data_IF_301721896944
#
_entry.id   IF_301721896944
#
_cell.length_a   1.000
_cell.length_b   1.000
_cell.length_c   1.000
_cell.angle_alpha   90.00
_cell.angle_beta   90.00
_cell.angle_gamma   90.00
#
_symmetry.space_group_name_H-M   'P 1'
#
loop_
_entity.id
_entity.type
_entity.pdbx_description
1 polymer ?
#
# COMPACT_ATOMS: atom_id res chain seq x y z
N UNK A 1 -17.39 -2.29 20.56
CA UNK A 1 -17.06 -2.84 20.75
C UNK A 1 -17.23 -4.34 19.78
N UNK A 2 -16.83 -4.06 18.55
CA UNK A 2 -16.49 -5.00 17.69
C UNK A 2 -16.07 -4.81 16.06
N UNK A 3 -14.71 -4.77 16.71
CA UNK A 3 -13.57 -4.09 16.02
C UNK A 3 -13.40 -5.14 15.16
N UNK A 4 -13.04 -5.27 14.02
CA UNK A 4 -11.50 -5.57 12.90
C UNK A 4 -10.43 -6.40 13.30
N UNK A 5 -11.23 -7.84 13.74
CA UNK A 5 -10.44 -9.36 13.07
C UNK A 5 -10.73 -9.27 11.28
N UNK A 6 -10.12 -8.21 10.89
CA UNK A 6 -9.61 -8.74 9.28
C UNK A 6 -8.27 -9.69 9.63
N UNK A 7 -8.90 -10.80 9.35
CA UNK A 7 -8.23 -11.82 9.46
C UNK A 7 -7.58 -12.23 8.16
N UNK A 8 -5.93 -12.35 8.68
CA UNK A 8 -5.04 -12.42 7.23
C UNK A 8 -5.01 -14.00 7.53
N UNK A 9 -6.15 -14.49 6.28
CA UNK A 9 -6.47 -15.83 6.11
C UNK A 9 -7.04 -15.82 4.57
N UNK A 10 -7.05 -14.49 3.99
CA UNK A 10 -7.50 -14.80 2.42
C UNK A 10 -5.83 -15.10 1.87
N UNK A 11 -4.86 -15.69 2.27
CA UNK A 11 -4.02 -16.75 1.39
C UNK A 11 -4.60 -17.61 1.17
N UNK A 12 -4.91 -18.47 2.32
CA UNK A 12 -5.07 -20.17 2.32
C UNK A 12 -6.18 -20.82 1.80
N UNK A 13 -7.00 -19.87 0.95
CA UNK A 13 -8.23 -20.80 0.57
C UNK A 13 -7.83 -21.09 -0.79
N UNK A 14 -7.40 -20.60 -1.87
CA UNK A 14 -6.80 -20.82 -3.11
C UNK A 14 -6.00 -22.02 -3.28
N UNK A 15 -5.20 -23.03 -2.56
CA UNK A 15 -4.45 -23.96 -3.00
C UNK A 15 -5.65 -24.83 -2.86
N UNK A 16 -5.19 -25.71 -4.17
CA UNK A 16 -5.78 -27.01 -4.80
C UNK A 16 -4.18 -28.21 -4.19
N UNK A 17 -4.71 -28.80 -3.31
CA UNK A 17 -4.16 -30.29 -2.44
C UNK A 17 -4.58 -31.67 -3.28
N UNK A 18 -3.38 -32.40 -4.22
CA UNK A 18 -4.01 -33.62 -4.15
C UNK A 18 -2.52 -34.49 -4.28
N UNK A 19 -2.85 -35.62 -3.74
CA UNK A 19 -1.73 -36.68 -4.07
C UNK A 19 -0.47 -36.09 -3.65
N UNK A 20 -0.46 -35.31 -2.61
CA UNK A 20 0.66 -34.59 -1.30
C UNK A 20 1.24 -33.72 -2.84
N UNK A 21 0.63 -33.13 -3.69
CA UNK A 21 1.11 -31.47 -4.53
C UNK A 21 0.37 -30.79 -4.13
N UNK A 22 0.32 -29.19 -3.93
CA UNK A 22 -0.20 -28.32 -4.42
C UNK A 22 -0.30 -27.45 -5.37
N UNK A 23 -1.71 -26.85 -5.93
CA UNK A 23 -1.24 -25.66 -6.95
C UNK A 23 -1.53 -24.71 -6.67
N UNK A 24 -1.05 -23.04 -6.74
CA UNK A 24 -1.32 -21.88 -7.09
C UNK A 24 -0.94 -21.10 -7.30
N UNK A 25 -1.07 -20.15 -8.16
CA UNK A 25 -0.24 -18.65 -8.85
C UNK A 25 0.98 -19.82 -10.17
N UNK A 26 -0.09 -20.01 -10.95
CA UNK A 26 1.09 -20.99 -12.30
C UNK A 26 2.38 -21.72 -11.18
N UNK A 27 2.24 -22.18 -9.39
CA UNK A 27 3.02 -23.11 -9.28
C UNK A 27 2.79 -24.54 -8.78
N UNK A 28 3.39 -25.64 -9.51
CA UNK A 28 3.43 -26.77 -8.41
C UNK A 28 4.35 -27.02 -7.66
N UNK A 29 3.97 -27.59 -6.59
CA UNK A 29 4.99 -27.67 -5.44
C UNK A 29 4.97 -28.82 -4.69
N UNK A 30 5.68 -30.11 -4.51
CA UNK A 30 5.79 -30.80 -3.74
C UNK A 30 5.41 -30.87 -2.11
N UNK A 31 4.74 -31.87 -1.59
CA UNK A 31 4.58 -31.77 0.10
C UNK A 31 4.87 -32.87 0.52
N UNK A 32 5.52 -32.79 1.70
CA UNK A 32 5.76 -31.37 2.59
C UNK A 32 6.54 -30.24 2.01
N UNK A 33 6.85 -29.39 2.33
CA UNK A 33 7.63 -28.27 2.33
C UNK A 33 7.81 -27.45 1.09
N UNK A 34 6.64 -27.50 0.41
CA UNK A 34 6.25 -26.67 -0.77
C UNK A 34 7.33 -26.39 -2.07
N UNK A 35 7.68 -27.56 -2.22
CA UNK A 35 9.12 -27.85 -2.79
C UNK A 35 8.63 -27.25 -4.60
N UNK A 36 9.37 -26.67 -5.61
CA UNK A 36 8.97 -26.57 -6.40
C UNK A 36 9.84 -27.54 -7.39
N UNK A 37 9.86 -27.87 -8.63
CA UNK A 37 10.84 -28.92 -9.19
C UNK A 37 11.97 -27.92 -10.06
N UNK A 38 13.36 -28.57 -9.48
CA UNK A 38 14.27 -28.15 -10.48
C UNK A 38 14.97 -28.89 -11.82
N UNK A 39 15.02 -28.19 -12.77
CA UNK A 39 15.28 -29.01 -14.05
C UNK A 39 16.58 -30.17 -13.37
N UNK A 40 16.71 -31.37 -14.27
CA UNK A 40 17.96 -32.17 -14.02
C UNK A 40 19.25 -31.81 -14.18
N UNK A 41 19.16 -31.02 -15.28
CA UNK A 41 20.84 -30.30 -15.61
C UNK A 41 20.93 -29.43 -14.34
N UNK A 42 20.21 -28.77 -14.11
CA UNK A 42 20.69 -27.97 -12.81
C UNK A 42 20.70 -28.78 -11.29
N UNK A 43 19.80 -29.58 -11.24
CA UNK A 43 20.46 -30.64 -10.45
C UNK A 43 21.96 -30.95 -10.47
N UNK A 44 22.16 -31.74 -11.53
CA UNK A 44 23.31 -31.74 -12.03
C UNK A 44 24.29 -31.07 -11.43
N UNK A 45 24.09 -29.94 -11.99
CA UNK A 45 25.14 -28.81 -11.58
C UNK A 45 25.34 -28.30 -9.92
N UNK A 46 24.50 -28.58 -9.39
CA UNK A 46 24.22 -28.06 -8.53
C UNK A 46 24.81 -29.27 -7.43
N UNK A 47 24.44 -30.58 -7.36
CA UNK A 47 25.12 -31.34 -7.20
C UNK A 47 26.15 -32.37 -7.50
N UNK A 48 26.48 -32.59 -8.53
CA UNK A 48 27.58 -33.52 -9.38
C UNK A 48 28.60 -32.55 -9.70
N UNK A 49 30.26 -33.17 -9.72
CA UNK A 49 30.26 -34.25 -8.91
C UNK A 49 30.46 -33.71 -7.59
N UNK A 50 30.49 -32.53 -7.12
CA UNK A 50 30.49 -31.95 -5.45
C UNK A 50 29.33 -30.79 -5.34
N UNK A 51 29.12 -30.72 -3.99
CA UNK A 51 27.93 -30.11 -3.62
C UNK A 51 28.38 -28.89 -3.97
N UNK A 52 27.53 -27.55 -4.30
CA UNK A 52 27.84 -26.21 -4.86
C UNK A 52 26.99 -25.51 -3.21
N UNK A 53 27.49 -24.20 -3.34
CA UNK A 53 27.02 -23.25 -2.61
C UNK A 53 25.53 -23.04 -2.60
N UNK A 54 25.00 -23.08 -3.96
CA UNK A 54 24.06 -23.16 -4.33
C UNK A 54 22.54 -24.24 -4.02
N UNK A 55 23.11 -25.53 -4.49
CA UNK A 55 22.80 -26.80 -3.56
C UNK A 55 22.54 -26.79 -1.78
N UNK A 56 23.89 -26.40 -1.57
CA UNK A 56 23.76 -26.04 0.29
C UNK A 56 23.17 -24.97 0.63
N UNK A 57 22.53 -23.87 -0.33
CA UNK A 57 21.53 -23.02 -0.06
C UNK A 57 20.46 -23.66 -0.31
N UNK A 58 20.10 -24.71 -1.14
CA UNK A 58 18.54 -24.93 -1.30
C UNK A 58 18.26 -26.13 -0.02
N UNK A 59 19.25 -27.23 0.35
CA UNK A 59 18.78 -27.27 1.24
C UNK A 59 18.52 -27.13 3.16
N UNK A 60 19.46 -25.79 3.20
CA UNK A 60 19.70 -24.93 4.21
C UNK A 60 17.75 -24.31 4.17
N UNK A 61 17.61 -23.65 3.37
CA UNK A 61 16.34 -22.89 2.99
C UNK A 61 15.23 -24.24 2.92
N UNK A 62 15.45 -25.78 2.71
CA UNK A 62 13.88 -26.21 2.96
C UNK A 62 14.52 -27.46 3.57
N UNK A 63 14.45 -28.15 4.09
CA UNK A 63 14.75 -29.16 4.65
C UNK A 63 13.79 -30.93 4.14
N UNK A 64 12.99 -30.21 3.00
CA UNK A 64 12.09 -31.11 2.12
C UNK A 64 12.56 -30.99 1.12
N UNK A 65 13.97 -30.42 0.74
CA UNK A 65 13.73 -30.33 -0.67
C UNK A 65 14.53 -30.90 -1.63
N UNK A 66 15.29 -32.39 -1.22
CA UNK A 66 15.32 -33.61 -1.51
C UNK A 66 14.01 -34.56 -1.86
N UNK A 67 13.24 -34.45 -0.81
CA UNK A 67 12.30 -35.40 -1.06
C UNK A 67 11.10 -35.00 -2.19
N UNK A 68 11.05 -33.51 -1.83
CA UNK A 68 10.16 -33.06 -3.14
C UNK A 68 10.46 -32.59 -4.72
N UNK A 69 12.18 -32.93 -4.36
CA UNK A 69 12.46 -33.41 -6.03
C UNK A 69 12.24 -34.66 -6.65
N UNK A 70 12.71 -35.75 -5.32
CA UNK A 70 12.51 -37.22 -6.01
C UNK A 70 11.12 -37.16 -5.88
N UNK A 71 10.12 -36.59 -5.35
CA UNK A 71 8.65 -36.85 -5.45
C UNK A 71 8.14 -36.16 -6.64
N UNK A 72 8.69 -34.87 -7.29
CA UNK A 72 8.74 -34.61 -8.52
C UNK A 72 9.29 -35.52 -9.71
N UNK A 73 9.92 -35.80 -9.72
CA UNK A 73 10.36 -36.91 -10.47
C UNK A 73 9.76 -38.51 -10.30
N UNK A 74 8.70 -38.93 -9.41
CA UNK A 74 8.28 -40.20 -9.18
C UNK A 74 8.90 -40.95 -8.37
N UNK A 75 10.22 -41.04 -8.17
CA UNK A 75 11.23 -41.56 -7.74
C UNK A 75 10.63 -42.44 -5.65
N UNK A 76 10.51 -43.57 -6.48
CA UNK A 76 10.41 -44.55 -4.72
C UNK A 76 11.67 -44.87 -4.15
N UNK A 77 11.60 -44.22 -3.02
CA UNK A 77 12.82 -44.78 -1.92
C UNK A 77 12.36 -44.74 -0.75
N UNK A 78 13.16 -45.90 0.19
CA UNK A 78 12.84 -46.39 1.47
C UNK A 78 13.65 -45.51 2.23
N UNK A 79 12.21 -44.92 3.40
CA UNK A 79 12.61 -43.91 4.70
C UNK A 79 14.62 -44.03 5.29
N UNK A 80 14.71 -44.98 4.81
CA UNK A 80 16.46 -45.44 5.87
C UNK A 80 17.19 -45.28 4.75
N UNK A 81 17.03 -45.20 3.13
CA UNK A 81 17.68 -44.43 2.73
C UNK A 81 18.18 -42.75 2.89
N UNK A 82 17.13 -42.32 3.14
CA UNK A 82 16.81 -40.66 3.31
C UNK A 82 17.52 -40.03 4.52
N UNK A 83 19.11 -40.30 4.56
CA UNK A 83 19.82 -40.13 5.62
C UNK A 83 20.28 -38.84 5.72
N UNK A 84 20.48 -38.27 7.11
CA UNK A 84 20.98 -37.03 6.78
C UNK A 84 19.54 -35.95 6.25
N UNK A 85 20.25 -35.12 4.96
CA UNK A 85 19.47 -33.93 4.00
C UNK A 85 19.20 -34.79 3.05
N UNK A 86 19.46 -36.00 2.56
CA UNK A 86 19.29 -36.56 1.54
C UNK A 86 20.19 -36.39 0.25
N UNK A 87 21.14 -35.41 0.59
CA UNK A 87 22.02 -35.16 -0.46
C UNK A 87 22.57 -37.00 -0.74
N UNK A 88 23.32 -37.56 -0.23
CA UNK A 88 23.80 -38.79 -0.89
C UNK A 88 22.74 -39.68 -1.68
N UNK A 89 21.60 -39.72 -1.57
CA UNK A 89 20.77 -40.02 -1.90
C UNK A 89 19.99 -39.53 -3.54
N UNK A 90 20.00 -38.17 -3.57
CA UNK A 90 20.01 -37.62 -4.64
C UNK A 90 20.99 -37.34 -5.87
N UNK A 91 21.96 -37.74 -5.32
CA UNK A 91 23.54 -38.01 -6.09
C UNK A 91 23.40 -39.14 -6.63
N UNK A 92 22.59 -40.09 -5.76
CA UNK A 92 22.71 -41.66 -6.31
C UNK A 92 21.65 -41.84 -7.62
N UNK A 93 20.52 -40.74 -7.05
CA UNK A 93 19.60 -41.05 -8.59
C UNK A 93 20.03 -40.55 -9.56
N UNK A 94 20.31 -39.07 -9.27
CA UNK A 94 21.13 -38.43 -10.80
C UNK A 94 21.98 -39.14 -11.25
N UNK A 95 22.90 -39.80 -10.70
CA UNK A 95 23.65 -40.47 -10.80
C UNK A 95 22.99 -42.27 -12.63
N UNK A 96 22.17 -41.79 -11.49
CA UNK A 96 21.12 -43.34 -12.09
C UNK A 96 20.93 -43.14 -13.50
N UNK A 97 20.51 -41.70 -14.26
CA UNK A 97 19.41 -41.26 -14.59
C UNK A 97 17.59 -41.31 -14.50
N UNK A 98 17.80 -41.31 -12.84
CA UNK A 98 16.37 -41.47 -12.30
C UNK A 98 15.17 -40.35 -12.40
N UNK A 99 16.08 -39.30 -12.60
CA UNK A 99 15.33 -38.00 -12.56
C UNK A 99 15.62 -37.12 -14.05
N UNK A 100 15.83 -38.13 -15.14
CA UNK A 100 15.90 -37.38 -16.24
C UNK A 100 14.46 -36.85 -16.79
N UNK A 101 14.06 -37.26 -16.55
CA UNK A 101 12.27 -37.35 -17.22
C UNK A 101 11.19 -37.43 -15.88
N UNK A 102 10.26 -36.53 -15.75
CA UNK A 102 9.21 -36.02 -15.07
C UNK A 102 7.86 -37.35 -15.57
N UNK A 103 7.35 -38.20 -14.56
CA UNK A 103 6.43 -39.15 -15.12
C UNK A 103 5.38 -38.62 -15.49
N UNK A 104 4.67 -38.86 -16.82
CA UNK A 104 3.60 -38.54 -17.62
C UNK A 104 2.79 -38.36 -16.37
N UNK A 105 2.04 -39.23 -15.67
CA UNK A 105 1.28 -39.13 -14.24
C UNK A 105 1.32 -38.14 -13.65
N UNK A 106 2.58 -37.39 -13.22
CA UNK A 106 2.70 -36.08 -12.58
C UNK A 106 2.59 -34.72 -13.25
N UNK A 107 2.80 -35.09 -14.60
CA UNK A 107 2.29 -34.24 -15.91
C UNK A 107 1.14 -33.78 -15.83
N UNK A 108 0.20 -35.10 -15.48
CA UNK A 108 -1.25 -34.78 -15.83
C UNK A 108 -1.97 -34.04 -14.77
N UNK A 109 -1.26 -34.37 -13.53
CA UNK A 109 -1.78 -34.19 -12.04
C UNK A 109 -1.60 -32.64 -12.60
N UNK A 110 -0.70 -32.65 -12.79
CA UNK A 110 -0.14 -30.58 -12.72
C UNK A 110 -1.18 -29.86 -13.59
N UNK A 111 -1.33 -30.53 -14.74
CA UNK A 111 -2.41 -29.76 -15.72
C UNK A 111 -3.54 -29.96 -15.07
N UNK A 112 -4.24 -31.31 -14.47
CA UNK A 112 -5.57 -30.95 -13.85
C UNK A 112 -5.66 -30.26 -13.11
N UNK A 113 -4.62 -29.83 -11.97
CA UNK A 113 -4.54 -28.84 -10.79
C UNK A 113 -5.09 -27.64 -11.56
N UNK A 114 -3.88 -27.63 -12.18
CA UNK A 114 -3.83 -25.91 -12.78
C UNK A 114 -5.31 -25.80 -13.63
N UNK A 115 -6.01 -26.60 -14.59
CA UNK A 115 -7.38 -26.30 -15.01
C UNK A 115 -7.90 -26.01 -13.72
N UNK A 116 -8.22 -26.78 -12.74
CA UNK A 116 -8.95 -26.42 -11.95
C UNK A 116 -8.92 -25.26 -10.98
N UNK A 117 -7.60 -24.69 -11.04
CA UNK A 117 -7.15 -23.95 -9.77
C UNK A 117 -7.84 -22.86 -10.49
N UNK A 118 -7.68 -22.37 -12.16
CA UNK A 118 -7.70 -21.14 -13.01
C UNK A 118 -9.94 -21.04 -12.83
N UNK A 119 -9.96 -22.33 -13.16
CA UNK A 119 -11.66 -22.47 -12.84
C UNK A 119 -12.43 -21.72 -11.95
N UNK A 120 -11.54 -22.02 -10.48
CA UNK A 120 -11.89 -21.44 -9.38
C UNK A 120 -12.05 -19.71 -9.42
N UNK A 121 -10.90 -18.91 -10.52
CA UNK A 121 -10.85 -18.02 -10.36
C UNK A 121 -11.70 -17.27 -10.76
N UNK A 122 -12.06 -15.95 -10.25
CA UNK A 122 -13.27 -14.94 -11.10
C UNK A 122 -12.46 -14.18 -12.25
N UNK A 123 -13.21 -13.46 -12.95
CA UNK A 123 -12.60 -12.56 -13.91
C UNK A 123 -11.35 -12.02 -13.53
N UNK A 124 -12.08 -11.17 -12.33
CA UNK A 124 -11.39 -10.34 -11.95
C UNK A 124 -9.89 -10.95 -11.46
N UNK A 125 -9.74 -11.59 -11.00
CA UNK A 125 -8.43 -12.65 -10.47
C UNK A 125 -7.78 -12.81 -11.61
N UNK A 126 -8.73 -13.57 -12.82
CA UNK A 126 -7.86 -13.83 -14.29
C UNK A 126 -7.36 -12.51 -14.75
N UNK A 127 -7.79 -11.76 -14.68
CA UNK A 127 -6.93 -10.37 -15.39
C UNK A 127 -5.86 -10.02 -14.64
N UNK A 128 -5.70 -9.75 -13.16
CA UNK A 128 -4.74 -9.93 -12.34
C UNK A 128 -3.20 -10.97 -12.96
N UNK A 129 -3.82 -12.16 -12.46
CA UNK A 129 -2.78 -13.05 -12.24
C UNK A 129 -2.50 -13.65 -13.32
N UNK A 130 -3.45 -13.89 -14.31
CA UNK A 130 -2.93 -14.77 -15.55
C UNK A 130 -4.02 -14.55 -16.85
N UNK A 131 -3.90 -13.47 -17.69
CA UNK A 131 -4.55 -13.15 -18.28
C UNK A 131 -4.55 -14.38 -19.69
N UNK A 132 -3.48 -14.74 -19.94
CA UNK A 132 -3.62 -15.93 -20.66
C UNK A 132 -4.68 -17.04 -20.75
N UNK A 133 -4.58 -17.00 -19.05
CA UNK A 133 -5.93 -18.20 -18.85
C UNK A 133 -6.70 -18.14 -19.48
N UNK A 134 -6.98 -16.46 -18.81
CA UNK A 134 -8.43 -15.98 -19.49
C UNK A 134 -9.01 -15.93 -21.07
N UNK A 135 -8.59 -15.66 -21.96
CA UNK A 135 -8.35 -15.90 -23.41
C UNK A 135 -8.33 -17.50 -23.70
N UNK A 136 -7.74 -18.68 -22.91
CA UNK A 136 -8.04 -19.92 -22.97
C UNK A 136 -9.35 -20.27 -22.48
N UNK A 137 -9.97 -19.80 -21.37
CA UNK A 137 -11.45 -19.74 -20.47
C UNK A 137 -12.34 -19.38 -21.79
N UNK A 138 -12.53 -17.72 -22.43
CA UNK A 138 -13.41 -17.33 -22.84
C UNK A 138 -14.09 -17.23 -24.41
N UNK A 139 -12.45 -17.13 -24.94
CA UNK A 139 -11.90 -17.12 -26.29
C UNK A 139 -11.72 -18.03 -27.34
N UNK A 140 -10.83 -18.71 -26.67
CA UNK A 140 -9.95 -19.70 -27.33
C UNK A 140 -10.42 -21.15 -27.32
N UNK A 141 -10.43 -21.83 -28.45
CA UNK A 141 -10.69 -23.80 -28.24
C UNK A 141 -9.30 -24.28 -27.77
N UNK A 142 -9.28 -25.48 -27.73
CA UNK A 142 -8.59 -26.60 -27.05
C UNK A 142 -6.88 -26.36 -27.91
N UNK A 143 -7.04 -26.31 -28.88
CA UNK A 143 -5.88 -26.43 -30.25
C UNK A 143 -5.45 -24.38 -30.34
N UNK A 144 -5.61 -23.82 -29.12
CA UNK A 144 -5.61 -22.24 -29.02
C UNK A 144 -6.13 -20.93 -30.16
N UNK A 145 -7.33 -22.12 -30.99
CA UNK A 145 -8.03 -21.11 -31.96
C UNK A 145 -9.01 -20.35 -32.16
N UNK A 146 -9.26 -19.60 -32.18
CA UNK A 146 -10.25 -18.79 -32.05
C UNK A 146 -11.77 -19.32 -31.93
N UNK A 147 -12.44 -19.03 -31.08
CA UNK A 147 -13.68 -20.27 -30.57
C UNK A 147 -14.86 -19.15 -30.07
N UNK A 148 -15.84 -19.30 -30.82
CA UNK A 148 -16.74 -17.81 -30.81
C UNK A 148 -17.95 -18.81 -30.10
N UNK A 149 -17.91 -20.12 -29.96
CA UNK A 149 -19.07 -20.29 -29.13
C UNK A 149 -18.77 -20.40 -27.95
N UNK A 150 -17.82 -20.14 -27.27
CA UNK A 150 -17.45 -20.09 -25.61
C UNK A 150 -17.82 -18.94 -25.25
N UNK A 151 -18.56 -17.35 -25.76
CA UNK A 151 -18.56 -15.99 -25.53
C UNK A 151 -19.49 -15.66 -26.49
N UNK A 152 -20.73 -15.31 -26.32
CA UNK A 152 -21.80 -15.14 -27.32
C UNK A 152 -22.45 -13.54 -26.90
N UNK A 153 -21.96 -12.74 -26.01
CA UNK A 153 -22.02 -11.82 -25.17
C UNK A 153 -21.01 -11.00 -24.96
N UNK A 154 -21.10 -9.83 -24.23
CA UNK A 154 -19.84 -8.73 -23.88
C UNK A 154 -19.34 -9.25 -22.91
N UNK A 155 -18.32 -9.56 -22.64
CA UNK A 155 -17.26 -9.67 -21.38
C UNK A 155 -17.23 -8.48 -20.90
N UNK A 156 -16.95 -8.13 -19.90
CA UNK A 156 -16.82 -6.91 -19.24
C UNK A 156 -15.25 -7.18 -18.31
N UNK A 157 -14.29 -7.23 -18.35
CA UNK A 157 -13.54 -7.17 -17.55
C UNK A 157 -13.08 -5.70 -16.53
N UNK A 158 -13.14 -6.01 -15.25
CA UNK A 158 -12.62 -5.18 -14.37
C UNK A 158 -11.05 -4.72 -14.17
N UNK A 159 -10.43 -3.57 -14.31
CA UNK A 159 -9.25 -3.08 -14.34
C UNK A 159 -8.88 -2.74 -13.23
N UNK A 160 -7.77 -2.93 -12.22
CA UNK A 160 -7.74 -2.00 -11.49
C UNK A 160 -7.36 -1.00 -12.21
N UNK A 161 -7.98 0.49 -10.91
CA UNK A 161 -7.89 1.59 -11.25
C UNK A 161 -6.57 2.32 -11.89
N UNK A 162 -6.41 2.93 -12.94
CA UNK A 162 -5.11 3.19 -13.36
C UNK A 162 -3.93 2.35 -14.03
N UNK A 163 -4.49 1.47 -13.88
CA UNK A 163 -3.35 0.48 -13.98
C UNK A 163 -3.34 0.07 -15.80
N UNK A 164 -1.97 0.94 -15.99
CA UNK A 164 -1.72 1.08 -17.30
C UNK A 164 -1.07 -0.01 -18.03
N UNK A 165 -0.50 -0.82 -16.89
CA UNK A 165 0.49 -2.13 -17.46
C UNK A 165 -0.07 -3.40 -17.67
N UNK A 166 -1.52 -3.95 -16.80
CA UNK A 166 -2.39 -4.30 -16.33
C UNK A 166 -3.04 -4.71 -17.54
N UNK A 167 -3.71 -3.68 -18.05
CA UNK A 167 -4.83 -3.59 -19.28
C UNK A 167 -3.58 -3.76 -20.42
N UNK A 168 -2.57 -2.96 -20.36
CA UNK A 168 -1.89 -3.36 -21.52
C UNK A 168 -1.15 -4.79 -21.73
N UNK A 169 -1.08 -5.33 -20.99
CA UNK A 169 -0.76 -6.43 -21.01
C UNK A 169 -1.86 -7.77 -21.06
N UNK A 170 -3.12 -7.58 -21.22
CA UNK A 170 -4.59 -8.33 -21.40
C UNK A 170 -4.88 -7.70 -22.79
N UNK A 171 -4.41 -6.39 -23.05
CA UNK A 171 -4.83 -6.18 -23.90
C UNK A 171 -3.61 -6.38 -25.46
N UNK A 172 -3.26 -6.32 -24.86
CA UNK A 172 -1.83 -7.27 -25.98
C UNK A 172 -1.88 -8.43 -26.09
N UNK A 173 -2.58 -9.39 -25.30
CA UNK A 173 -2.86 -10.62 -25.68
C UNK A 173 -4.29 -10.81 -26.57
N UNK A 174 -5.31 -9.75 -26.23
CA UNK A 174 -6.36 -9.74 -27.07
C UNK A 174 -6.00 -9.19 -28.35
N UNK A 175 -5.28 -8.36 -28.90
CA UNK A 175 -4.62 -8.26 -30.54
C UNK A 175 -3.96 -9.58 -30.95
N UNK A 176 -3.54 -10.66 -30.35
CA UNK A 176 -3.16 -11.50 -30.91
C UNK A 176 -4.48 -12.72 -31.63
N UNK A 177 -5.11 -12.50 -31.07
CA UNK A 177 -6.92 -13.40 -30.69
C UNK A 177 -7.33 -12.88 -32.59
N UNK A 178 -7.25 -13.27 -33.32
CA UNK A 178 -7.81 -12.91 -34.66
C UNK A 178 -9.37 -12.96 -34.59
N UNK A 179 -9.89 -11.18 -34.95
CA UNK A 179 -11.69 -11.24 -35.34
C UNK A 179 -11.61 -10.57 -33.63
N UNK A 180 -11.36 -10.87 -32.77
CA UNK A 180 -11.55 -10.30 -31.20
C UNK A 180 -11.93 -8.61 -31.36
N UNK A 181 -12.61 -8.26 -30.71
CA UNK A 181 -12.73 -6.94 -30.08
C UNK A 181 -12.63 -6.79 -28.82
N UNK A 182 -12.31 -5.21 -28.95
CA UNK A 182 -12.06 -4.48 -27.30
C UNK A 182 -12.14 -3.20 -27.57
N UNK A 183 -12.69 -3.20 -26.56
CA UNK A 183 -12.68 -1.45 -26.11
C UNK A 183 -12.16 -1.19 -24.84
N UNK A 184 -11.95 0.43 -24.28
CA UNK A 184 -12.14 0.46 -22.94
C UNK A 184 -12.21 1.90 -22.18
N UNK A 185 -13.18 1.57 -21.04
CA UNK A 185 -13.88 2.89 -20.78
C UNK A 185 -13.91 2.35 -19.33
N UNK A 186 -12.92 3.99 -19.14
CA UNK A 186 -12.70 3.67 -17.58
C UNK A 186 -11.91 2.79 -16.98
N UNK A 187 -12.51 2.24 -15.57
CA UNK A 187 -11.63 0.99 -15.21
C UNK A 187 -12.17 -0.55 -15.26
N UNK A 188 -13.09 -0.40 -17.15
CA UNK A 188 -13.54 -1.78 -17.52
C UNK A 188 -12.99 -1.94 -19.14
N UNK A 189 -12.55 -2.85 -19.53
CA UNK A 189 -12.41 -3.18 -20.67
C UNK A 189 -13.48 -4.51 -21.11
N UNK A 190 -14.11 -3.49 -22.30
CA UNK A 190 -14.86 -4.63 -23.25
C UNK A 190 -14.81 -5.61 -24.13
N UNK A 191 -14.89 -6.77 -23.94
CA UNK A 191 -14.40 -7.51 -24.88
C UNK A 191 -15.26 -8.43 -25.95
N UNK A 192 -15.60 -8.64 -27.27
CA UNK A 192 -16.72 -9.10 -27.31
C UNK A 192 -16.20 -9.58 -29.50
N UNK A 193 -17.06 -10.32 -29.75
CA UNK A 193 -16.45 -10.98 -31.31
C UNK A 193 -17.36 -10.02 -32.20
N UNK A 194 -18.54 -9.35 -31.64
CA UNK A 194 -19.51 -8.51 -32.70
C UNK A 194 -18.85 -6.78 -31.95
N UNK A 195 -18.29 -6.10 -33.25
CA UNK A 195 -18.37 -4.63 -32.66
C UNK A 195 -19.22 -3.87 -32.26
N UNK A 196 -20.43 -4.00 -32.98
CA UNK A 196 -21.58 -3.16 -32.88
C UNK A 196 -21.94 -3.40 -31.31
N UNK A 197 -22.26 -4.55 -31.09
CA UNK A 197 -22.34 -5.25 -29.76
C UNK A 197 -21.71 -4.36 -28.77
N UNK A 198 -20.55 -4.53 -28.76
CA UNK A 198 -19.28 -3.97 -27.93
C UNK A 198 -19.51 -2.73 -27.63
N UNK A 199 -19.74 -1.70 -29.23
CA UNK A 199 -19.90 -0.15 -28.79
C UNK A 199 -21.12 -0.13 -27.86
N UNK A 200 -22.05 -0.91 -28.20
CA UNK A 200 -23.05 -0.23 -27.57
C UNK A 200 -23.38 -1.07 -25.93
N UNK A 201 -22.21 -2.06 -25.74
CA UNK A 201 -22.68 -2.56 -24.64
C UNK A 201 -21.79 -1.46 -23.90
N UNK A 202 -20.04 -1.01 -24.25
CA UNK A 202 -19.35 -0.32 -22.98
C UNK A 202 -19.98 1.03 -23.14
N UNK A 203 -20.90 1.20 -24.15
CA UNK A 203 -21.58 3.15 -23.94
C UNK A 203 -22.52 2.71 -22.58
N UNK A 204 -23.34 1.82 -23.13
CA UNK A 204 -24.60 1.68 -22.17
C UNK A 204 -24.23 1.24 -20.75
N UNK A 205 -23.14 0.70 -20.69
CA UNK A 205 -22.41 0.27 -18.80
C UNK A 205 -21.64 1.51 -18.55
N UNK A 206 -21.15 1.96 -19.22
CA UNK A 206 -20.35 3.42 -18.94
C UNK A 206 -20.98 3.96 -18.50
N UNK A 207 -22.02 4.64 -19.24
CA UNK A 207 -22.76 5.47 -18.63
C UNK A 207 -24.16 4.90 -17.66
N UNK A 208 -24.18 4.35 -17.50
CA UNK A 208 -24.99 3.60 -16.12
C UNK A 208 -23.64 3.74 -14.51
N UNK A 209 -22.54 3.02 -14.90
CA UNK A 209 -21.64 3.73 -13.80
C UNK A 209 -21.12 5.00 -13.58
N UNK A 210 -21.27 5.90 -14.05
CA UNK A 210 -21.38 7.13 -14.06
C UNK A 210 -22.44 7.98 -13.31
N UNK A 211 -23.75 7.25 -13.85
CA UNK A 211 -24.38 7.74 -13.26
C UNK A 211 -24.81 7.31 -11.55
N UNK A 212 -24.05 6.03 -11.32
CA UNK A 212 -23.99 5.19 -10.16
C UNK A 212 -23.23 5.92 -9.27
N UNK A 213 -21.73 5.96 -9.66
CA UNK A 213 -20.62 7.12 -9.28
C UNK A 213 -21.08 8.27 -8.62
N UNK A 214 -21.99 9.01 -9.58
CA UNK A 214 -22.90 10.87 -9.43
C UNK A 214 -23.51 10.25 -8.32
N UNK A 215 -24.34 9.29 -8.12
CA UNK A 215 -25.39 9.22 -7.77
C UNK A 215 -25.02 9.14 -5.75
N UNK A 216 -23.73 8.01 -5.71
CA UNK A 216 -23.11 7.75 -4.75
C UNK A 216 -22.39 9.37 -4.02
N UNK A 217 -21.66 9.53 -5.40
CA UNK A 217 -21.35 10.92 -4.26
C UNK A 217 -22.00 12.02 -4.33
N UNK A 218 -23.40 12.67 -4.96
CA UNK A 218 -24.40 13.21 -4.11
C UNK A 218 -25.09 12.87 -3.01
N UNK A 219 -25.13 11.25 -2.55
CA UNK A 219 -25.57 11.07 -1.51
C UNK A 219 -24.62 11.01 -0.19
N UNK A 220 -23.29 11.04 -0.66
CA UNK A 220 -22.35 11.52 -0.12
C UNK A 220 -22.27 12.56 0.50
N UNK A 221 -22.15 13.71 -0.41
CA UNK A 221 -22.04 14.82 -0.08
C UNK A 221 -23.18 15.50 0.44
N UNK A 222 -24.37 14.92 0.19
CA UNK A 222 -25.99 14.88 0.80
C UNK A 222 -25.85 14.69 2.68
N UNK A 223 -25.40 13.90 3.43
CA UNK A 223 -25.57 12.90 4.09
C UNK A 223 -24.07 13.88 4.97
N UNK A 224 -22.97 14.32 4.20
CA UNK A 224 -22.04 15.36 5.02
C UNK A 224 -22.52 16.40 5.05
N UNK A 225 -22.74 16.91 4.49
CA UNK A 225 -23.42 18.06 4.71
C UNK A 225 -24.57 18.48 5.81
N UNK A 226 -25.51 17.60 5.86
CA UNK A 226 -26.38 16.71 6.44
C UNK A 226 -25.68 17.00 8.06
N UNK A 227 -24.43 16.56 8.17
CA UNK A 227 -23.68 16.18 9.38
C UNK A 227 -23.21 17.73 10.03
N UNK A 228 -22.81 18.18 9.15
CA UNK A 228 -22.44 19.43 9.40
C UNK A 228 -23.32 20.28 9.60
N UNK A 229 -24.96 20.54 9.29
CA UNK A 229 -25.62 21.33 9.38
C UNK A 229 -26.02 21.36 10.94
N UNK A 230 -26.40 19.46 11.27
CA UNK A 230 -26.57 19.07 12.37
C UNK A 230 -26.12 19.40 13.68
N UNK A 231 -24.60 19.50 13.27
CA UNK A 231 -23.04 20.36 13.94
C UNK A 231 -23.76 21.97 14.78
N UNK A 232 -24.01 22.66 13.29
CA UNK A 232 -23.75 24.05 13.73
C UNK A 232 -25.67 24.24 13.98
N UNK A 233 -26.69 23.72 13.88
CA UNK A 233 -27.76 23.68 14.52
C UNK A 233 -27.74 23.63 15.91
N UNK A 234 -26.98 22.35 16.44
CA UNK A 234 -26.75 22.25 17.84
C UNK A 234 -25.68 23.15 18.54
N UNK A 235 -24.82 23.86 17.75
CA UNK A 235 -24.01 24.79 18.63
C UNK A 235 -24.76 25.70 18.51
N UNK A 236 -25.18 26.34 18.00
CA UNK A 236 -26.36 27.57 17.66
C UNK A 236 -27.55 27.40 18.93
N UNK A 237 -27.65 26.63 18.91
CA UNK A 237 -28.91 26.21 20.15
C UNK A 237 -28.56 26.03 21.74
N UNK A 238 -27.04 25.79 21.83
CA UNK A 238 -26.33 26.22 22.89
C UNK A 238 -25.94 27.86 22.95
N UNK A 239 -26.46 28.65 23.90
CA UNK A 239 -26.70 30.15 23.97
C UNK A 239 -25.43 29.99 25.31
N UNK A 240 -24.03 29.35 25.30
CA UNK A 240 -23.27 29.58 26.10
C UNK A 240 -21.72 30.15 25.67
N UNK A 241 -21.73 30.61 26.39
CA UNK A 241 -20.49 31.59 26.57
C UNK A 241 -19.16 30.85 26.47
N UNK A 242 -18.93 29.89 25.19
CA UNK A 242 -17.96 28.98 25.36
C UNK A 242 -17.13 29.05 24.13
N UNK A 243 -15.76 29.42 24.78
CA UNK A 243 -14.59 29.62 23.32
C UNK A 243 -14.73 29.20 22.63
N UNK A 244 -15.13 29.42 21.17
CA UNK A 244 -15.08 28.41 19.87
C UNK A 244 -13.29 27.94 20.09
N UNK A 245 -13.21 27.03 19.44
CA UNK A 245 -11.95 26.11 19.49
C UNK A 245 -12.03 25.52 18.19
N UNK A 246 -10.66 25.53 17.51
CA UNK A 246 -10.76 24.38 16.43
C UNK A 246 -10.68 23.14 16.69
N UNK A 247 -10.55 22.74 17.93
CA UNK A 247 -10.30 21.08 18.30
C UNK A 247 -11.53 20.75 17.95
N UNK A 248 -11.89 19.78 17.44
CA UNK A 248 -12.86 18.55 16.91
C UNK A 248 -12.67 17.75 16.20
N UNK A 249 -13.88 16.92 15.33
CA UNK A 249 -13.23 16.37 14.24
C UNK A 249 -13.72 16.98 12.77
N UNK A 250 -13.27 16.81 12.18
CA UNK A 250 -14.30 17.53 10.87
C UNK A 250 -13.94 16.87 9.64
N UNK A 251 -14.63 16.34 8.51
CA UNK A 251 -14.66 15.91 7.18
C UNK A 251 -14.11 16.95 6.33
N UNK A 252 -12.79 16.04 5.51
CA UNK A 252 -12.37 17.15 4.30
C UNK A 252 -12.74 16.49 3.02
N UNK A 253 -12.43 18.01 2.49
CA UNK A 253 -12.41 17.68 0.87
C UNK A 253 -11.39 18.11 0.05
N UNK A 254 -10.62 16.98 -0.75
CA UNK A 254 -9.87 17.41 -1.78
C UNK A 254 -9.75 16.93 -3.18
N UNK A 255 -10.16 17.71 -3.52
CA UNK A 255 -10.06 17.44 -5.57
C UNK A 255 -8.97 17.23 -5.64
N UNK A 256 -7.59 17.18 -5.64
CA UNK A 256 -6.31 16.96 -5.98
C UNK A 256 -6.10 15.23 -5.07
N UNK A 257 -6.76 15.05 -4.31
CA UNK A 257 -6.86 13.48 -4.12
C UNK A 257 -8.02 12.64 -4.87
N UNK A 258 -9.42 13.42 -4.68
CA UNK A 258 -10.72 12.42 -4.76
C UNK A 258 -10.26 12.31 -6.80
N UNK A 259 -10.01 13.49 -7.57
CA UNK A 259 -9.30 13.28 -8.98
C UNK A 259 -8.60 12.42 -9.35
N UNK A 260 -7.91 12.16 -8.35
CA UNK A 260 -6.36 10.81 -8.30
C UNK A 260 -6.75 9.74 -7.81
N UNK A 261 -7.57 9.77 -6.57
CA UNK A 261 -7.69 7.81 -5.48
C UNK A 261 -9.08 8.56 -5.67
N UNK A 262 -10.26 8.24 -6.50
CA UNK A 262 -11.62 8.59 -5.82
C UNK A 262 -12.21 7.16 -5.09
N UNK A 263 -12.15 6.38 -5.19
CA UNK A 263 -12.28 5.07 -4.10
C UNK A 263 -11.33 5.17 -2.59
N UNK A 264 -10.16 5.92 -2.88
CA UNK A 264 -9.97 6.05 -1.65
C UNK A 264 -10.10 7.19 -0.79
N UNK A 265 -10.29 8.30 -1.53
CA UNK A 265 -11.13 9.77 -1.46
C UNK A 265 -12.39 9.58 -0.57
N UNK A 266 -12.83 8.61 -0.27
CA UNK A 266 -14.20 8.27 0.22
C UNK A 266 -14.72 9.14 1.64
N UNK A 267 -13.85 9.10 2.74
CA UNK A 267 -14.27 9.44 4.03
C UNK A 267 -13.12 9.87 4.60
N UNK A 268 -12.61 11.17 4.07
CA UNK A 268 -11.42 11.85 4.33
C UNK A 268 -11.11 12.81 5.66
N UNK A 269 -10.86 12.30 6.79
CA UNK A 269 -10.97 13.61 8.15
C UNK A 269 -9.91 13.35 8.18
N UNK A 270 -10.16 14.46 9.63
CA UNK A 270 -9.44 15.78 10.23
C UNK A 270 -9.56 16.00 11.48
N UNK A 271 -8.58 15.29 12.72
CA UNK A 271 -8.83 15.01 14.19
C UNK A 271 -7.92 16.20 14.69
N UNK A 272 -8.41 17.12 14.75
CA UNK A 272 -7.61 18.49 15.71
C UNK A 272 -7.80 18.11 17.42
N UNK A 273 -6.93 18.30 18.00
CA UNK A 273 -6.50 18.34 19.42
C UNK A 273 -5.72 19.30 20.05
N UNK A 274 -6.39 19.69 21.48
CA UNK A 274 -5.29 20.29 22.12
C UNK A 274 -4.10 19.92 22.62
N UNK A 275 -3.29 20.49 22.25
CA UNK A 275 -1.58 20.17 22.87
C UNK A 275 -1.81 21.24 24.72
N UNK A 276 -0.78 20.54 25.36
CA UNK A 276 -0.66 21.44 26.86
C UNK A 276 0.31 22.44 26.51
N UNK A 277 0.65 23.24 25.28
CA UNK A 277 1.38 23.80 24.82
C UNK A 277 0.03 24.96 24.06
N UNK A 278 0.09 26.39 25.02
CA UNK A 278 -0.99 27.22 24.68
C UNK A 278 -1.44 27.60 23.21
N UNK A 279 -2.27 27.71 22.05
CA UNK A 279 -2.35 27.90 20.55
C UNK A 279 -1.59 26.62 20.16
N UNK A 280 -1.13 26.24 20.26
CA UNK A 280 -0.57 24.90 19.64
C UNK A 280 -1.41 23.65 19.72
N UNK A 281 -2.15 22.94 18.00
CA UNK A 281 -2.67 21.83 17.94
C UNK A 281 -2.26 20.84 17.45
N UNK A 282 -2.64 19.46 17.83
CA UNK A 282 -1.93 18.44 17.22
C UNK A 282 -3.10 17.47 16.50
N UNK A 283 -2.63 17.38 15.11
CA UNK A 283 -4.44 16.98 14.32
C UNK A 283 -3.83 15.41 13.38
N UNK A 284 -4.51 14.62 13.86
CA UNK A 284 -4.65 13.22 13.09
C UNK A 284 -5.58 13.50 11.74
N UNK A 285 -4.85 13.09 10.50
CA UNK A 285 -5.62 13.49 9.47
C UNK A 285 -5.62 11.71 8.55
N UNK A 286 -6.48 11.48 8.03
CA UNK A 286 -6.56 10.40 7.07
C UNK A 286 -7.50 10.97 6.01
N UNK A 287 -6.20 11.07 4.78
CA UNK A 287 -7.13 11.88 3.46
C UNK A 287 -7.24 10.34 2.59
N UNK A 288 -7.09 9.11 3.13
CA UNK A 288 -7.75 8.01 2.34
C UNK A 288 -6.41 7.33 1.60
N UNK A 289 -5.55 7.69 1.04
CA UNK A 289 -4.32 7.51 -0.22
C UNK A 289 -2.99 7.78 1.41
N UNK A 290 -3.20 8.43 2.04
CA UNK A 290 -2.11 9.39 2.93
C UNK A 290 -2.97 9.48 4.25
N UNK A 291 -2.27 9.11 4.95
CA UNK A 291 -2.26 9.34 6.69
C UNK A 291 -1.20 10.56 7.05
N UNK A 292 -1.36 10.64 8.62
CA UNK A 292 -0.33 11.27 9.36
C UNK A 292 -0.66 12.54 10.67
N UNK A 293 0.14 12.89 10.94
CA UNK A 293 0.03 14.19 12.15
C UNK A 293 0.39 15.46 11.32
N UNK A 294 -0.01 16.24 11.74
CA UNK A 294 -0.38 17.61 11.48
C UNK A 294 -0.08 18.79 12.58
N UNK A 295 1.03 19.41 12.66
CA UNK A 295 0.79 20.46 13.94
C UNK A 295 0.28 22.19 13.27
N UNK A 296 -0.83 22.58 14.09
CA UNK A 296 -1.35 23.64 13.67
C UNK A 296 -0.61 25.07 15.01
N UNK A 297 -0.30 25.82 14.47
CA UNK A 297 -0.32 27.11 15.12
C UNK A 297 -0.62 28.71 14.70
N UNK A 298 -0.70 29.91 14.97
CA UNK A 298 -0.50 30.69 14.75
C UNK A 298 -0.09 31.80 14.91
N UNK A 299 1.39 30.90 15.13
CA UNK A 299 2.69 31.59 15.38
C UNK A 299 3.49 30.39 14.06
N UNK A 300 4.13 30.94 13.32
CA UNK A 300 5.16 30.30 12.56
C UNK A 300 6.19 29.95 13.23
N UNK A 301 6.95 30.83 14.16
CA UNK A 301 8.22 30.59 14.87
C UNK A 301 8.02 29.74 15.89
N UNK A 302 6.87 29.52 16.96
CA UNK A 302 6.26 28.40 17.71
C UNK A 302 5.95 27.48 17.06
N UNK A 303 5.49 27.04 16.14
CA UNK A 303 5.11 26.02 14.93
C UNK A 303 6.57 25.12 14.71
N UNK A 304 7.40 26.17 14.42
CA UNK A 304 9.10 25.61 13.60
C UNK A 304 9.94 24.66 15.27
N UNK A 305 9.58 25.84 15.95
CA UNK A 305 10.32 25.31 17.42
C UNK A 305 10.04 23.96 18.24
N UNK A 306 8.24 23.77 18.56
CA UNK A 306 7.98 22.64 19.01
C UNK A 306 7.97 21.65 18.04
N UNK A 307 7.80 21.75 16.20
CA UNK A 307 8.38 20.64 15.27
C UNK A 307 9.45 20.08 15.76
N UNK A 308 10.61 21.07 16.21
CA UNK A 308 11.94 20.47 16.25
C UNK A 308 12.16 20.00 17.19
N UNK A 309 11.41 20.24 18.72
CA UNK A 309 11.47 19.80 20.14
C UNK A 309 10.91 18.47 19.98
N UNK A 310 9.70 17.99 19.10
CA UNK A 310 9.11 17.00 18.99
C UNK A 310 10.04 15.29 17.51
N UNK A 311 11.08 16.49 16.89
CA UNK A 311 12.18 15.73 16.03
C UNK A 311 13.38 15.24 17.20
N UNK A 312 13.09 15.90 18.19
CA UNK A 312 14.40 15.97 18.77
C UNK A 312 14.56 14.84 20.14
N UNK A 313 13.48 15.05 20.46
CA UNK A 313 12.50 13.95 21.71
C UNK A 313 12.26 12.39 20.95
N UNK A 314 12.52 12.35 19.73
CA UNK A 314 12.33 11.04 19.21
C UNK A 314 13.93 10.60 18.83
N UNK A 315 15.13 10.97 18.67
CA UNK A 315 16.09 10.77 18.47
C UNK A 315 16.68 9.63 19.55
N UNK A 316 17.34 8.77 18.63
CA UNK A 316 17.71 8.11 20.23
C UNK A 316 18.94 8.46 20.80
N UNK A 317 18.78 8.27 22.49
CA UNK A 317 19.98 8.85 23.39
C UNK A 317 21.02 8.20 22.67
N UNK A 318 22.27 8.83 22.51
CA UNK A 318 23.36 7.62 22.07
C UNK A 318 24.06 7.47 22.95
N UNK A 319 23.04 6.93 24.27
CA UNK A 319 24.24 6.58 25.37
C UNK A 319 23.88 4.67 25.56
N UNK A 320 23.57 4.32 24.45
CA UNK A 320 23.52 2.35 24.55
C UNK A 320 23.99 2.29 22.96
N UNK A 321 25.41 2.88 22.77
CA UNK A 321 26.26 2.84 22.01
C UNK A 321 27.78 2.20 22.14
N UNK A 322 27.88 1.72 23.69
CA UNK A 322 29.79 1.48 23.93
C UNK A 322 29.95 0.23 24.38
N UNK A 323 30.43 -0.04 23.28
CA UNK A 323 30.82 -1.91 23.40
C UNK A 323 32.16 -1.53 22.29
N UNK A 324 32.80 -1.04 22.74
CA UNK A 324 34.41 -1.33 23.03
C UNK A 324 35.05 -2.05 21.81
N UNK A 325 35.62 -1.69 21.10
CA UNK A 325 37.06 -2.27 20.73
C UNK A 325 37.96 -0.92 20.19
N UNK A 326 39.04 -0.76 21.14
CA UNK A 326 40.50 -0.32 21.20
C UNK A 326 40.70 0.35 19.80
N UNK A 327 41.95 1.60 19.97
CA UNK A 327 43.16 1.82 19.88
C UNK A 327 43.68 2.41 18.31
N UNK A 328 43.14 3.76 18.15
CA UNK A 328 45.05 4.31 17.58
C UNK A 328 45.01 5.84 18.22
N UNK A 329 45.64 6.65 19.25
CA UNK A 329 46.02 7.20 19.44
C UNK A 329 47.04 7.60 18.56
N UNK A 330 46.75 8.79 17.94
CA UNK A 330 48.20 9.98 17.79
C UNK A 330 46.95 11.75 17.57
N UNK A 331 47.79 12.76 18.20
CA UNK A 331 48.09 13.52 18.09
C UNK A 331 47.81 14.67 17.41
N UNK A 332 45.94 15.14 17.67
CA UNK A 332 46.23 16.47 17.13
C UNK A 332 45.18 17.81 18.20
N UNK A 333 46.45 18.22 18.88
CA UNK A 333 45.74 19.62 19.86
C UNK A 333 45.30 20.50 18.40
N UNK A 334 44.40 21.14 19.33
CA UNK A 334 44.36 22.39 19.09
C UNK A 334 43.01 23.39 19.55
N UNK A 335 42.85 24.31 20.51
CA UNK A 335 42.57 25.22 20.90
C UNK A 335 40.50 25.62 21.09
N UNK A 336 40.02 25.45 22.48
CA UNK A 336 39.37 26.31 23.50
C UNK A 336 39.65 27.57 22.69
N UNK A 337 38.54 28.48 22.67
CA UNK A 337 37.88 29.99 23.23
C UNK A 337 36.86 30.58 23.36
N UNK A 338 35.95 30.30 24.25
CA UNK A 338 35.20 31.04 24.55
C UNK A 338 35.10 32.34 24.77
N UNK A 339 34.29 33.06 24.09
CA UNK A 339 33.80 34.28 24.37
C UNK A 339 32.02 34.57 23.94
N UNK A 340 31.69 35.25 25.71
CA UNK A 340 30.32 35.78 25.40
C UNK A 340 29.85 36.93 25.00
N UNK A 341 29.32 36.96 24.15
CA UNK A 341 29.01 38.04 23.36
C UNK A 341 27.86 38.77 24.46
N UNK A 342 27.85 40.33 24.54
CA UNK A 342 26.71 41.00 25.00
C UNK A 342 25.20 40.70 24.57
N UNK A 343 24.96 40.93 25.81
CA UNK A 343 23.11 41.55 25.99
C UNK A 343 23.00 43.25 25.35
N UNK A 344 22.66 42.72 24.14
CA UNK A 344 22.10 44.54 23.66
C UNK A 344 20.58 44.59 23.83
N UNK A 345 20.34 45.21 24.95
CA UNK A 345 19.01 46.15 25.43
C UNK A 345 18.95 46.89 24.49
N UNK A 346 17.67 46.43 23.34
CA UNK A 346 17.42 47.76 22.55
C UNK A 346 16.02 47.27 22.64
N UNK A 347 14.96 48.13 22.61
CA UNK A 347 14.15 48.55 21.54
C UNK A 347 12.80 47.77 21.80
N UNK A 348 11.64 48.00 22.38
CA UNK A 348 10.31 47.63 22.37
C UNK A 348 9.66 47.99 20.97
N UNK A 349 9.52 47.23 19.90
CA UNK A 349 8.80 47.56 19.06
C UNK A 349 7.50 48.45 19.41
N UNK A 350 7.30 49.21 19.04
CA UNK A 350 5.77 50.25 19.01
C UNK A 350 4.59 49.62 18.80
N UNK A 351 3.59 49.33 19.35
CA UNK A 351 2.45 48.86 19.36
C UNK A 351 1.88 49.75 17.94
N UNK A 352 2.03 48.70 17.00
CA UNK A 352 1.03 48.75 15.42
C UNK A 352 -0.43 48.96 15.85
N UNK A 353 -1.44 49.91 15.49
CA UNK A 353 -2.53 50.18 15.70
C UNK A 353 -3.28 48.71 14.69
N UNK A 354 -3.91 48.13 15.96
CA UNK A 354 -4.83 47.27 15.03
C UNK A 354 -5.83 48.05 14.27
N UNK A 355 -5.39 47.73 13.07
CA UNK A 355 -6.62 47.77 11.73
C UNK A 355 -7.43 46.26 12.57
N UNK A 356 -8.31 47.02 12.27
CA UNK A 356 -9.85 45.61 11.84
C UNK A 356 -9.55 44.95 10.71
N UNK A 357 -8.46 44.10 10.46
CA UNK A 357 -8.76 43.47 9.26
C UNK A 357 -9.61 41.87 9.92
N UNK A 358 -10.32 42.04 9.09
CA UNK A 358 -11.36 40.82 8.66
C UNK A 358 -11.35 39.39 9.07
N UNK A 359 -12.42 38.96 9.91
CA UNK A 359 -12.61 38.17 10.98
C UNK A 359 -12.34 36.57 10.32
N UNK A 360 -11.50 36.57 9.56
CA UNK A 360 -10.70 35.02 9.63
C UNK A 360 -9.40 35.01 10.19
N UNK A 361 -9.04 33.70 10.79
CA UNK A 361 -7.95 33.06 11.81
C UNK A 361 -7.25 32.22 10.90
N UNK A 362 -6.10 32.35 10.45
CA UNK A 362 -5.22 31.69 9.82
C UNK A 362 -4.02 31.40 11.07
N UNK A 363 -3.73 29.81 10.24
CA UNK A 363 -3.12 28.94 10.89
C UNK A 363 -1.70 28.63 10.12
N UNK A 364 -0.39 28.24 10.58
CA UNK A 364 0.86 28.04 9.68
C UNK A 364 0.83 26.37 10.19
N UNK A 365 0.67 25.24 9.42
CA UNK A 365 0.84 24.06 9.28
C UNK A 365 2.48 23.36 8.91
N UNK A 366 2.45 22.32 10.32
CA UNK A 366 3.64 21.88 9.37
C UNK A 366 3.11 19.62 9.49
N UNK A 367 3.35 19.15 8.47
CA UNK A 367 2.83 17.88 8.37
C UNK A 367 3.72 16.71 8.08
N UNK A 368 3.40 15.83 8.59
CA UNK A 368 4.08 14.29 8.38
C UNK A 368 3.20 13.35 7.52
N UNK A 369 3.55 12.73 6.62
CA UNK A 369 2.95 11.75 5.98
C UNK A 369 3.03 10.02 5.84
N UNK A 370 2.26 9.25 5.89
CA UNK A 370 2.62 7.65 5.43
C UNK A 370 1.92 7.35 4.05
N UNK A 371 1.70 7.08 2.92
CA UNK A 371 1.46 6.39 2.02
C UNK A 371 0.71 5.05 2.41
N UNK A 372 -0.54 4.82 1.96
CA UNK A 372 -0.96 4.12 2.11
C UNK A 372 -1.18 2.57 1.18
N UNK A 373 -0.57 2.34 -0.19
CA UNK A 373 -0.06 1.49 -0.64
C UNK A 373 0.88 0.89 -0.34
N UNK A 374 1.90 1.90 -0.27
CA UNK A 374 3.48 0.82 -0.24
C UNK A 374 4.10 0.56 1.25
N UNK A 375 3.38 2.02 2.35
CA UNK A 375 3.57 2.12 3.26
C UNK A 375 4.77 2.83 3.51
N UNK A 376 4.94 4.14 2.20
CA UNK A 376 5.69 4.49 2.78
C UNK A 376 6.07 6.21 3.76
N UNK A 377 7.22 6.17 4.07
CA UNK A 377 6.85 7.29 4.99
C UNK A 377 8.11 8.61 4.56
N UNK A 378 6.63 9.71 4.69
CA UNK A 378 8.09 11.33 4.52
C UNK A 378 8.27 11.75 5.64
N UNK A 379 9.21 11.31 6.52
CA UNK A 379 10.21 11.65 7.35
C UNK A 379 10.21 13.56 7.57
N UNK A 380 10.49 13.98 6.70
CA UNK A 380 10.55 15.46 6.48
C UNK A 380 9.25 16.14 6.47
N UNK A 381 8.65 16.83 7.32
CA UNK A 381 7.41 18.11 7.53
C UNK A 381 7.20 18.92 6.52
N UNK A 382 5.96 18.72 5.68
CA UNK A 382 5.77 19.33 4.72
C UNK A 382 5.15 20.70 5.38
N UNK A 383 4.95 21.72 4.44
CA UNK A 383 4.29 23.53 5.12
C UNK A 383 3.72 23.73 4.50
N UNK A 384 2.35 24.29 5.17
CA UNK A 384 1.76 24.73 4.32
C UNK A 384 0.38 25.70 5.22
N UNK A 385 -0.08 26.14 4.93
CA UNK A 385 -1.23 27.17 5.87
C UNK A 385 -2.27 26.91 6.09
N UNK A 386 -3.23 26.96 6.92
CA UNK A 386 -4.89 26.83 7.37
C UNK A 386 -5.48 28.10 7.32
N UNK A 387 -6.75 28.64 6.69
CA UNK A 387 -7.62 29.85 7.02
C UNK A 387 -9.09 29.63 7.20
N UNK A 388 -9.67 29.13 8.72
CA UNK A 388 -10.82 29.45 8.93
C UNK A 388 -11.82 30.68 8.44
N UNK A 389 -12.86 30.48 8.13
CA UNK A 389 -13.77 30.96 7.63
C UNK A 389 -14.18 32.18 9.02
N UNK A 390 -14.20 32.22 10.20
CA UNK A 390 -14.83 33.09 11.22
C UNK A 390 -14.04 32.23 12.48
N UNK A 391 -14.19 32.83 13.22
CA UNK A 391 -14.11 32.22 14.44
C UNK A 391 -14.93 31.50 15.19
N UNK A 392 -15.80 30.70 14.75
CA UNK A 392 -16.50 29.69 15.08
C UNK A 392 -15.59 28.40 14.81
N UNK A 393 -14.73 28.25 13.73
CA UNK A 393 -14.09 27.31 13.50
C UNK A 393 -14.76 26.28 12.77
N UNK A 394 -15.74 26.61 12.45
CA UNK A 394 -16.45 25.47 11.84
C UNK A 394 -16.46 25.06 10.32
N UNK A 395 -15.45 26.14 9.90
CA UNK A 395 -15.18 24.85 8.93
C UNK A 395 -13.96 26.21 7.93
N UNK A 396 -12.95 25.84 7.12
CA UNK A 396 -11.68 26.39 6.72
C UNK A 396 -11.18 25.76 5.53
N UNK A 397 -10.46 26.58 5.09
CA UNK A 397 -9.55 26.22 3.58
C UNK A 397 -8.53 26.02 3.98
N UNK A 398 -7.03 25.22 3.29
CA UNK A 398 -5.62 24.56 3.38
C UNK A 398 -5.64 25.19 2.17
N UNK A 399 -4.00 25.45 1.96
CA UNK A 399 -3.35 24.90 1.51
C UNK A 399 -1.88 24.40 2.07
N UNK A 400 -1.31 23.26 1.23
CA UNK A 400 -0.20 22.60 2.08
C UNK A 400 0.30 21.87 0.81
N UNK A 401 1.56 21.26 1.40
CA UNK A 401 2.45 20.33 0.00
C UNK A 401 2.56 19.13 1.06
N UNK A 402 2.13 18.46 -0.19
CA UNK A 402 1.91 17.39 0.62
C UNK A 402 2.41 16.13 -0.45
N UNK A 403 3.40 15.72 0.58
CA UNK A 403 4.39 14.50 -0.57
C UNK A 403 3.77 13.37 -1.13
N UNK A 404 3.79 12.71 -1.93
CA UNK A 404 2.64 11.89 -2.41
C UNK A 404 1.51 12.22 -3.68
N UNK A 405 0.92 13.44 -3.58
CA UNK A 405 0.44 14.08 -4.30
C UNK A 405 0.85 15.11 -5.18
N UNK A 406 1.01 16.94 -4.36
CA UNK A 406 1.37 17.53 -5.34
C UNK A 406 2.16 18.96 -4.62
N UNK A 407 2.68 19.72 -5.02
CA UNK A 407 2.95 20.97 -4.24
C UNK A 407 1.77 21.87 -4.12
N UNK A 408 1.37 22.29 -3.27
CA UNK A 408 0.51 23.52 -3.09
C UNK A 408 -1.16 22.73 -3.21
N UNK A 409 -1.31 21.78 -2.74
CA UNK A 409 -2.16 21.00 -2.86
C UNK A 409 -3.60 21.69 -2.13
N UNK A 410 -4.62 22.26 -2.16
CA UNK A 410 -6.19 22.93 -1.70
C UNK A 410 -7.01 21.86 -1.59
N UNK A 411 -7.58 22.08 0.11
CA UNK A 411 -8.24 21.15 0.11
C UNK A 411 -9.30 21.90 1.64
N UNK A 412 -10.55 21.95 1.54
CA UNK A 412 -11.33 22.27 2.73
C UNK A 412 -11.99 21.70 3.68
N UNK A 413 -12.49 21.87 4.80
CA UNK A 413 -13.18 20.97 5.93
C UNK A 413 -14.32 21.40 6.40
N UNK A 414 -14.81 20.67 6.77
CA UNK A 414 -16.58 21.13 8.00
C UNK A 414 -16.41 20.78 8.73
N UNK A 415 -16.85 21.17 10.21
CA UNK A 415 -16.47 20.37 11.61
C UNK A 415 -18.05 20.16 11.30
N UNK A 416 -18.06 18.60 12.67
CA UNK A 416 -19.19 17.80 12.80
C UNK A 416 -19.16 17.33 14.02
N UNK A 417 -17.86 17.48 14.60
CA UNK A 417 -18.19 17.58 16.37
C UNK A 417 -16.86 18.40 17.22
N UNK A 418 -17.67 18.72 18.14
CA UNK A 418 -16.69 19.52 19.14
C UNK A 418 -15.83 18.23 19.63
N UNK A 419 -15.48 17.05 19.49
CA UNK A 419 -15.16 16.23 20.51
C UNK A 419 -14.49 15.10 19.25
N UNK A 420 -12.81 15.75 19.40
CA UNK A 420 -12.27 14.60 18.38
C UNK A 420 -12.07 13.14 18.46
N UNK A 421 -11.86 12.52 17.22
CA UNK A 421 -11.81 10.89 17.83
C UNK A 421 -10.35 10.86 18.00
N UNK A 422 -10.24 9.67 19.33
CA UNK A 422 -8.94 9.57 19.63
C UNK A 422 -8.08 8.92 18.96
N UNK A 423 -6.78 9.00 18.00
CA UNK A 423 -5.58 8.67 17.20
C UNK A 423 -5.12 7.60 18.28
N UNK A 424 -4.14 6.62 17.48
CA UNK A 424 -3.26 6.02 17.76
C UNK A 424 -2.02 6.37 17.75
N UNK A 425 -1.80 7.07 16.36
CA UNK A 425 -0.64 7.41 15.76
C UNK A 425 0.05 8.74 16.85
N UNK A 426 1.39 9.11 16.51
CA UNK A 426 2.21 10.38 17.38
C UNK A 426 3.03 10.65 16.30
N UNK A 427 3.62 11.77 16.68
CA UNK A 427 4.09 12.56 15.56
C UNK A 427 5.68 11.78 15.36
N UNK A 428 6.54 11.33 16.35
CA UNK A 428 7.55 10.25 16.18
C UNK A 428 7.02 9.06 14.99
N UNK A 429 5.94 8.70 15.38
CA UNK A 429 5.45 7.55 14.01
C UNK A 429 5.74 7.62 12.66
N UNK A 430 5.81 8.73 12.42
CA UNK A 430 6.30 9.60 10.98
C UNK A 430 7.91 10.00 11.10
N UNK A 431 9.04 9.64 11.96
CA UNK A 431 10.56 9.74 12.03
C UNK A 431 11.16 9.26 11.07
N UNK A 432 12.13 9.80 11.04
CA UNK A 432 13.44 9.12 9.98
C UNK A 432 13.90 7.50 10.35
N UNK A 433 13.46 7.45 11.42
CA UNK A 433 13.74 6.13 12.42
C UNK A 433 12.49 5.21 11.39
N UNK A 434 11.60 5.58 11.92
CA UNK A 434 10.09 4.95 11.45
C UNK A 434 10.60 4.82 10.00
N UNK A 435 10.66 5.68 9.33
CA UNK A 435 11.12 5.55 7.97
C UNK A 435 11.84 4.41 7.41
N UNK A 436 13.00 4.40 7.90
CA UNK A 436 14.27 3.24 8.19
C UNK A 436 14.07 1.91 8.04
N UNK A 437 12.89 2.11 9.23
CA UNK A 437 12.30 0.62 9.49
C UNK A 437 11.51 0.25 8.28
N UNK A 438 10.27 1.05 7.99
CA UNK A 438 9.35 0.04 7.16
C UNK A 438 10.57 0.42 5.52
N UNK A 439 11.33 1.10 5.13
CA UNK A 439 12.33 0.81 3.90
C UNK A 439 13.16 -0.60 3.92
N UNK A 440 13.68 -0.85 5.39
CA UNK A 440 14.25 -2.65 5.89
C UNK A 440 12.92 -3.35 5.32
N UNK A 441 12.12 -2.92 5.76
CA UNK A 441 10.42 -4.32 5.58
C UNK A 441 10.07 -4.63 4.20
N UNK A 442 10.10 -2.95 3.57
CA UNK A 442 9.84 -3.26 2.37
C UNK A 442 10.77 -3.55 0.97
N UNK A 443 12.05 -3.48 1.48
CA UNK A 443 13.26 -3.82 0.29
C UNK A 443 14.39 -5.05 1.08
N UNK A 444 14.25 -5.68 2.16
CA UNK A 444 15.25 -6.65 2.98
C UNK A 444 16.14 -5.75 3.10
N UNK A 445 17.29 -6.12 3.87
CA UNK A 445 18.48 -5.46 4.11
C UNK A 445 19.23 -5.63 2.71
N UNK A 446 19.59 -4.57 1.69
CA UNK A 446 20.81 -4.06 1.52
C UNK A 446 21.91 -4.23 2.42
N UNK A 447 22.61 -5.26 2.66
CA UNK A 447 23.94 -4.90 3.69
C UNK A 447 24.74 -4.99 1.76
N UNK A 448 25.39 -3.79 1.58
CA UNK A 448 26.68 -3.94 0.37
C UNK A 448 28.10 -4.07 1.75
#
# INVERSE_FOLDING_TARGET
MDAFLYNINFYSSLWICRDGFQFAYDRFLALPGQVDRVETSALDDMFLPKLTPAATRALRNNFHFVEGQLKHYGVEYNDDELTGNGTNLLKKMLMAGKLDKVPDKIEKLKAELSEEWHNQLTIEELVDINPGWLLKKYFLGLSGNPDRSKTTDVLVLPLPPRSTYRAGKVIGLLKDVKDLHHDRKGDALYVCWDPVKLRDAAEGHFERLQQQQQKEQEARDQERQAAHSDYLRRTQSSNGEGSCSPVGSYIVDCTAIEENWPGEAENMTLEIHATDEQGVFEAQYDFGMIEGMMILCASKSTLDEYCDQLDREDAPSDDELSEDDSQSEEDRRILSSKRPAERNRGRLPKKAKEQNDDESKTFFVQLKARENGEGEISPIADKGTLKFKDFRFASFAAKVDINFVSRDVSFSALKVSDTPQYGRDSWSAYSEVAHERACRARWGKWVG
#
